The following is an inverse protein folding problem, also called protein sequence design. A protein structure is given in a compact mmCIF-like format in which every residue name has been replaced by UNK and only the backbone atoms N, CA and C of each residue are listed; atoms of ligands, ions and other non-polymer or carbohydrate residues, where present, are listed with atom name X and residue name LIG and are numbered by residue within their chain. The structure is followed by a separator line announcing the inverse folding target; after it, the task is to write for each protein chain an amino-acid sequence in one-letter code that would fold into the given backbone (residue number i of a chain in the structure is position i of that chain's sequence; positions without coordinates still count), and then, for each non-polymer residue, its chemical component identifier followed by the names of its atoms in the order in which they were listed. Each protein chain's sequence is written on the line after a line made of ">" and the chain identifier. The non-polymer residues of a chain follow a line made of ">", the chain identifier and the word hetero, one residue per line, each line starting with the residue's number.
data_IF_788046313716
#
_entry.id   IF_788046313716
#
_cell.length_a   1.000
_cell.length_b   1.000
_cell.length_c   1.000
_cell.angle_alpha   90.00
_cell.angle_beta   90.00
_cell.angle_gamma   90.00
#
_symmetry.space_group_name_H-M   'P 1'
#
loop_
_entity.id
_entity.type
_entity.pdbx_description
1 polymer ?
#
# COMPACT_ATOMS: atom_id res chain seq x y z
N UNK A 1 -35.80 47.02 -47.54
CA UNK A 1 -34.55 46.00 -47.55
C UNK A 1 -35.25 44.69 -46.51
N UNK A 2 -35.81 43.66 -46.54
CA UNK A 2 -35.39 42.59 -46.49
C UNK A 2 -35.30 42.34 -45.26
N UNK A 3 -36.42 40.95 -44.42
CA UNK A 3 -36.57 40.32 -43.85
C UNK A 3 -37.18 40.45 -42.44
N UNK A 4 -37.66 39.50 -41.47
CA UNK A 4 -37.52 39.16 -40.48
C UNK A 4 -38.09 37.87 -40.24
N UNK A 5 -38.05 36.70 -40.55
CA UNK A 5 -39.30 35.94 -39.96
C UNK A 5 -38.99 35.70 -39.05
N UNK A 6 -40.33 35.07 -38.27
CA UNK A 6 -40.57 34.41 -36.91
C UNK A 6 -41.56 33.17 -37.24
N UNK A 7 -41.30 32.02 -36.65
CA UNK A 7 -41.37 31.23 -37.05
C UNK A 7 -42.51 30.80 -35.44
N UNK A 8 -43.13 30.96 -35.15
CA UNK A 8 -43.65 30.26 -34.07
C UNK A 8 -43.94 28.73 -33.86
N UNK A 9 -43.19 28.25 -32.51
CA UNK A 9 -42.96 26.97 -32.29
C UNK A 9 -43.83 26.99 -31.53
N UNK A 10 -44.89 25.77 -31.57
CA UNK A 10 -45.80 25.23 -30.22
C UNK A 10 -45.12 24.84 -28.97
N UNK A 11 -45.39 25.20 -28.41
CA UNK A 11 -45.37 24.83 -26.63
C UNK A 11 -45.09 23.76 -26.62
N UNK A 12 -44.42 22.66 -25.33
CA UNK A 12 -44.94 21.29 -25.27
C UNK A 12 -45.82 20.78 -24.67
N UNK A 13 -45.90 19.36 -24.92
CA UNK A 13 -47.23 18.82 -24.26
C UNK A 13 -46.16 18.09 -24.04
N UNK A 14 -46.47 17.38 -22.27
CA UNK A 14 -45.94 15.88 -21.92
C UNK A 14 -46.53 14.41 -22.86
N UNK A 15 -45.68 14.30 -22.88
CA UNK A 15 -45.47 12.97 -23.08
C UNK A 15 -45.89 12.04 -22.11
N UNK A 16 -47.66 11.19 -22.33
CA UNK A 16 -47.97 10.55 -20.68
C UNK A 16 -46.90 9.15 -20.96
N UNK A 17 -46.65 9.31 -20.44
CA UNK A 17 -45.82 7.97 -19.40
C UNK A 17 -46.85 7.13 -19.09
N UNK A 18 -47.31 6.16 -19.95
CA UNK A 18 -48.00 5.26 -19.73
C UNK A 18 -47.11 4.20 -19.45
N UNK A 19 -46.75 3.77 -17.91
CA UNK A 19 -45.95 2.98 -17.52
C UNK A 19 -44.49 2.50 -18.28
N UNK A 20 -43.87 2.02 -17.92
CA UNK A 20 -42.63 1.75 -18.27
C UNK A 20 -42.55 1.03 -19.79
N UNK A 21 -43.05 1.27 -20.60
CA UNK A 21 -43.11 1.28 -22.22
C UNK A 21 -43.06 2.37 -23.12
N UNK A 22 -41.85 2.45 -23.20
CA UNK A 22 -41.07 3.91 -24.33
C UNK A 22 -42.32 3.54 -25.38
N UNK A 23 -42.43 4.86 -25.92
CA UNK A 23 -43.62 4.53 -27.42
C UNK A 23 -42.92 6.01 -27.66
N UNK A 24 -42.80 5.23 -29.76
CA UNK A 24 -42.11 6.28 -30.18
C UNK A 24 -42.62 6.34 -31.82
N UNK A 25 -43.34 7.98 -31.57
CA UNK A 25 -44.44 8.70 -32.59
C UNK A 25 -43.93 8.06 -33.78
N UNK A 26 -44.34 7.76 -34.61
CA UNK A 26 -43.97 7.42 -36.36
C UNK A 26 -46.00 8.34 -36.68
N UNK A 27 -45.04 8.90 -37.99
CA UNK A 27 -46.28 9.91 -38.65
C UNK A 27 -46.16 9.00 -40.13
N UNK A 28 -46.85 8.29 -40.52
CA UNK A 28 -47.27 7.65 -42.22
C UNK A 28 -48.07 9.07 -42.36
N UNK A 29 -47.34 8.81 -44.02
CA UNK A 29 -48.09 9.86 -45.16
C UNK A 29 -49.40 10.09 -45.43
N UNK A 30 -50.34 9.01 -44.87
CA UNK A 30 -51.52 9.10 -45.21
C UNK A 30 -52.72 9.27 -44.04
N UNK A 31 -52.39 9.17 -42.74
CA UNK A 31 -53.04 9.45 -41.82
C UNK A 31 -52.23 10.48 -40.86
N UNK A 32 -52.91 11.06 -39.71
CA UNK A 32 -51.98 12.16 -38.89
C UNK A 32 -52.66 11.01 -37.37
N UNK A 33 -52.73 9.94 -37.07
CA UNK A 33 -52.71 9.17 -35.94
C UNK A 33 -51.28 9.36 -35.48
N UNK A 34 -50.89 9.94 -34.56
CA UNK A 34 -49.15 9.28 -33.86
C UNK A 34 -49.44 7.97 -33.46
N UNK A 35 -49.37 7.44 -34.40
CA UNK A 35 -49.12 5.62 -33.93
C UNK A 35 -47.74 5.99 -33.45
N UNK A 36 -47.93 5.59 -31.59
CA UNK A 36 -46.98 5.46 -30.91
C UNK A 36 -46.62 3.86 -31.03
N UNK A 37 -45.65 3.43 -31.44
CA UNK A 37 -44.94 2.05 -31.79
C UNK A 37 -44.29 1.95 -30.17
N UNK A 38 -44.70 0.68 -29.53
CA UNK A 38 -43.30 0.07 -28.50
C UNK A 38 -42.15 -0.30 -29.05
N UNK A 39 -40.98 -0.16 -28.49
CA UNK A 39 -39.32 -0.49 -28.48
C UNK A 39 -39.72 -1.75 -29.08
N UNK A 40 -39.20 -2.30 -29.67
CA UNK A 40 -39.00 -3.74 -29.60
C UNK A 40 -38.09 -4.45 -28.77
N UNK A 41 -37.93 -5.49 -27.89
CA UNK A 41 -37.34 -6.32 -26.85
C UNK A 41 -35.34 -6.37 -27.28
N UNK A 42 -35.13 -5.95 -28.53
CA UNK A 42 -33.65 -5.19 -28.79
C UNK A 42 -33.18 -3.79 -28.79
N UNK A 43 -34.53 -3.39 -28.51
CA UNK A 43 -34.19 -1.79 -28.34
C UNK A 43 -34.93 -1.05 -26.66
N UNK A 44 -34.16 0.16 -26.30
CA UNK A 44 -34.61 0.73 -25.39
C UNK A 44 -34.88 1.82 -25.69
N UNK A 45 -36.01 2.82 -25.12
CA UNK A 45 -36.40 3.88 -25.39
C UNK A 45 -35.36 5.49 -24.75
N UNK A 46 -35.27 6.19 -25.40
CA UNK A 46 -34.63 7.36 -24.55
C UNK A 46 -35.30 8.42 -24.16
N UNK A 47 -34.70 8.46 -22.92
CA UNK A 47 -35.70 8.97 -21.60
C UNK A 47 -35.75 10.08 -22.01
N UNK A 48 -37.49 10.46 -21.90
CA UNK A 48 -38.01 12.40 -22.49
C UNK A 48 -37.84 12.41 -24.13
N UNK A 49 -37.27 11.40 -24.55
CA UNK A 49 -37.79 11.63 -26.14
C UNK A 49 -38.88 10.24 -26.28
N UNK A 50 -39.34 10.18 -27.57
CA UNK A 50 -40.06 9.11 -28.35
C UNK A 50 -39.46 8.03 -29.38
N UNK A 51 -37.87 8.30 -29.44
CA UNK A 51 -37.07 7.54 -29.83
C UNK A 51 -36.59 5.92 -29.48
N UNK A 52 -36.87 5.50 -30.26
CA UNK A 52 -36.06 4.13 -29.60
C UNK A 52 -34.46 3.80 -30.23
N UNK A 53 -33.74 3.79 -29.06
CA UNK A 53 -32.46 3.06 -30.00
C UNK A 53 -31.99 1.49 -29.57
N UNK A 54 -31.44 0.82 -30.48
CA UNK A 54 -30.96 -0.31 -29.97
C UNK A 54 -30.39 -0.65 -29.13
N UNK A 55 -30.41 -1.35 -28.09
CA UNK A 55 -29.16 -1.97 -26.63
C UNK A 55 -27.91 -2.05 -27.33
N UNK A 56 -27.45 -1.28 -26.58
CA UNK A 56 -25.65 -1.02 -26.68
C UNK A 56 -24.90 -2.51 -26.43
N UNK A 57 -24.03 -2.68 -27.52
CA UNK A 57 -23.22 -4.12 -27.84
C UNK A 57 -22.09 -3.59 -28.20
N UNK A 58 -21.10 -4.69 -28.12
CA UNK A 58 -19.90 -4.36 -29.01
C UNK A 58 -18.76 -4.01 -27.99
N UNK A 59 -17.51 -4.31 -28.49
CA UNK A 59 -16.08 -3.65 -27.38
C UNK A 59 -16.61 -2.45 -27.00
N UNK A 60 -16.93 -1.51 -27.61
CA UNK A 60 -16.70 -0.07 -27.34
C UNK A 60 -17.96 0.30 -26.41
N UNK A 61 -18.80 -0.43 -25.92
CA UNK A 61 -19.93 -0.87 -24.64
C UNK A 61 -19.70 -1.56 -23.62
N UNK A 62 -18.99 -2.59 -24.07
CA UNK A 62 -18.81 -3.82 -22.77
C UNK A 62 -17.46 -3.73 -22.97
N UNK A 63 -17.54 -3.18 -21.76
CA UNK A 63 -15.58 -2.82 -21.43
C UNK A 63 -14.66 -3.97 -20.93
N UNK A 64 -13.56 -4.60 -21.66
CA UNK A 64 -13.16 -6.01 -20.47
C UNK A 64 -13.25 -6.99 -20.40
N UNK A 65 -14.59 -7.60 -21.20
CA UNK A 65 -15.31 -8.54 -20.80
C UNK A 65 -15.13 -9.51 -22.30
N UNK A 66 -15.34 -11.35 -22.07
CA UNK A 66 -14.98 -12.07 -23.30
C UNK A 66 -16.42 -11.66 -24.07
N UNK A 67 -17.38 -11.44 -23.70
CA UNK A 67 -18.49 -10.97 -24.31
C UNK A 67 -18.70 -9.97 -24.82
N UNK A 68 -19.76 -9.55 -25.99
CA UNK A 68 -19.77 -8.08 -26.96
C UNK A 68 -21.64 -7.85 -26.22
N UNK A 69 -22.27 -8.43 -25.80
CA UNK A 69 -23.54 -8.55 -25.09
C UNK A 69 -23.22 -8.37 -23.55
N UNK A 70 -23.27 -7.12 -23.04
CA UNK A 70 -23.35 -6.89 -21.80
C UNK A 70 -24.85 -5.97 -21.10
N UNK A 71 -25.28 -5.58 -21.97
CA UNK A 71 -26.91 -5.06 -21.47
C UNK A 71 -28.19 -6.29 -22.27
N UNK A 72 -29.17 -5.84 -21.68
CA UNK A 72 -30.09 -6.72 -21.78
C UNK A 72 -31.44 -5.48 -22.51
N UNK A 73 -32.28 -5.66 -23.29
CA UNK A 73 -33.48 -4.73 -23.20
C UNK A 73 -34.28 -5.27 -23.48
N UNK A 74 -35.31 -4.73 -22.84
CA UNK A 74 -36.72 -5.14 -23.13
C UNK A 74 -37.94 -4.16 -23.63
N UNK A 75 -37.78 -3.39 -24.65
CA UNK A 75 -38.62 -2.16 -25.10
C UNK A 75 -38.98 -1.05 -23.76
N UNK A 76 -38.80 -1.57 -22.74
CA UNK A 76 -38.26 0.06 -21.79
C UNK A 76 -37.58 0.87 -21.71
N UNK A 77 -37.47 1.98 -20.88
CA UNK A 77 -36.79 2.75 -20.78
C UNK A 77 -35.56 2.39 -20.06
N UNK A 78 -35.62 1.24 -19.26
CA UNK A 78 -34.37 0.83 -18.41
C UNK A 78 -34.04 0.04 -19.43
N UNK A 79 -32.34 -0.17 -19.05
CA UNK A 79 -31.80 -1.28 -19.55
C UNK A 79 -31.27 -2.29 -18.64
N UNK A 80 -31.16 -3.54 -18.24
CA UNK A 80 -30.47 -4.96 -17.80
C UNK A 80 -29.28 -5.16 -17.95
N UNK A 81 -28.01 -4.88 -17.09
CA UNK A 81 -26.62 -5.26 -17.07
C UNK A 81 -26.63 -6.84 -17.04
N UNK A 82 -26.17 -7.84 -18.10
CA UNK A 82 -26.34 -9.24 -17.85
C UNK A 82 -24.68 -9.57 -16.59
N UNK A 83 -25.28 -10.85 -16.41
CA UNK A 83 -24.16 -11.15 -15.29
C UNK A 83 -22.97 -11.50 -15.98
N UNK A 84 -22.16 -10.58 -14.74
CA UNK A 84 -20.62 -10.98 -15.19
C UNK A 84 -20.01 -9.16 -15.18
N UNK A 85 -20.96 -8.43 -15.79
CA UNK A 85 -20.95 -7.41 -15.78
C UNK A 85 -21.59 -5.94 -14.76
N UNK A 86 -20.88 -4.68 -14.67
CA UNK A 86 -21.64 -3.70 -14.06
C UNK A 86 -21.29 -2.67 -14.59
N UNK A 87 -22.66 -0.96 -13.97
CA UNK A 87 -22.28 -0.22 -14.74
C UNK A 87 -22.43 0.85 -13.44
N UNK A 88 -22.13 1.79 -14.09
CA UNK A 88 -22.29 3.16 -13.02
C UNK A 88 -23.43 3.49 -12.49
N UNK A 89 -24.21 4.05 -13.82
CA UNK A 89 -25.40 4.75 -13.72
C UNK A 89 -26.54 4.23 -14.44
N UNK A 90 -27.69 4.09 -14.06
CA UNK A 90 -29.09 3.76 -14.69
C UNK A 90 -29.01 4.36 -16.28
N UNK A 91 -27.96 5.07 -16.69
CA UNK A 91 -28.21 5.91 -17.78
C UNK A 91 -27.17 5.59 -18.87
N UNK A 92 -25.71 4.78 -17.98
CA UNK A 92 -24.73 4.43 -18.72
C UNK A 92 -25.05 3.35 -19.89
N UNK A 93 -24.64 3.68 -20.97
CA UNK A 93 -24.57 2.90 -22.10
C UNK A 93 -23.36 2.07 -21.81
N UNK A 94 -22.29 2.09 -21.10
CA UNK A 94 -21.16 1.43 -20.80
C UNK A 94 -21.24 0.85 -19.87
N UNK A 95 -20.67 -0.40 -19.99
CA UNK A 95 -20.50 -1.54 -18.83
C UNK A 95 -19.02 -1.70 -19.04
N UNK A 96 -19.01 -2.26 -17.61
CA UNK A 96 -17.45 -3.05 -17.06
C UNK A 96 -17.85 -4.26 -17.10
N UNK A 97 -16.64 -5.09 -17.39
CA UNK A 97 -16.43 -6.94 -16.90
C UNK A 97 -16.13 -6.56 -15.61
N UNK A 98 -16.28 -7.44 -14.62
CA UNK A 98 -16.42 -8.25 -13.40
C UNK A 98 -14.84 -8.75 -13.46
N UNK A 99 -13.66 -8.71 -13.05
CA UNK A 99 -12.64 -9.54 -13.02
C UNK A 99 -12.93 -10.46 -12.31
N UNK A 100 -13.44 -10.77 -11.53
CA UNK A 100 -13.98 -11.94 -10.54
C UNK A 100 -15.65 -12.57 -11.06
N UNK A 101 -14.86 -13.30 -11.84
CA UNK A 101 -16.15 -14.39 -12.65
C UNK A 101 -17.31 -15.00 -11.39
N UNK A 102 -18.67 -14.46 -11.14
CA UNK A 102 -19.52 -14.61 -10.54
C UNK A 102 -19.54 -13.79 -9.42
N UNK A 103 -19.07 -12.22 -9.08
CA UNK A 103 -19.40 -11.49 -8.51
C UNK A 103 -20.54 -10.55 -8.66
N UNK A 104 -20.64 -10.33 -9.96
CA UNK A 104 -21.35 -9.37 -10.33
C UNK A 104 -22.76 -10.53 -10.69
N UNK A 105 -23.80 -10.76 -9.80
CA UNK A 105 -24.71 -11.38 -10.68
C UNK A 105 -25.84 -10.66 -11.18
N UNK A 106 -25.52 -9.84 -11.84
CA UNK A 106 -26.49 -9.46 -13.19
C UNK A 106 -28.25 -8.34 -13.05
N UNK A 107 -28.63 -8.89 -14.03
CA UNK A 107 -30.16 -9.01 -14.25
C UNK A 107 -30.90 -7.54 -13.64
N UNK A 108 -30.50 -6.93 -13.27
CA UNK A 108 -30.27 -5.26 -12.84
C UNK A 108 -30.15 -4.25 -13.69
N UNK A 109 -30.72 -3.34 -13.46
CA UNK A 109 -30.18 -1.88 -13.90
C UNK A 109 -28.69 -1.64 -13.30
N UNK A 110 -28.20 -1.54 -12.33
CA UNK A 110 -26.99 -0.96 -11.66
C UNK A 110 -25.84 -2.56 -11.94
N UNK A 111 -26.77 -3.49 -11.79
CA UNK A 111 -25.53 -4.92 -11.28
C UNK A 111 -25.75 -5.22 -9.82
N UNK A 112 -26.43 -6.47 -9.57
CA UNK A 112 -26.68 -6.65 -8.43
C UNK A 112 -24.96 -7.52 -8.08
N UNK A 113 -24.32 -7.26 -6.89
CA UNK A 113 -23.43 -8.26 -6.18
C UNK A 113 -23.83 -8.66 -5.55
N UNK A 114 -22.79 -9.73 -5.37
CA UNK A 114 -23.25 -11.29 -4.34
C UNK A 114 -23.28 -10.84 -2.96
N UNK A 115 -23.85 -11.75 -2.08
CA UNK A 115 -24.30 -11.47 -0.53
C UNK A 115 -22.80 -11.13 0.10
N UNK A 116 -21.46 -11.12 -0.57
CA UNK A 116 -20.21 -10.29 0.62
C UNK A 116 -20.09 -9.34 0.17
N UNK A 117 -20.52 -8.77 -0.69
CA UNK A 117 -20.11 -7.13 -1.29
C UNK A 117 -21.06 -6.70 -1.21
N UNK A 118 -20.34 -5.34 -1.33
CA UNK A 118 -21.32 -4.00 -0.69
C UNK A 118 -22.40 -3.66 -2.60
N UNK A 119 -23.73 -3.75 -2.45
CA UNK A 119 -24.23 -3.44 -3.26
C UNK A 119 -24.09 -1.63 -4.16
N UNK A 120 -24.46 -1.59 -5.43
CA UNK A 120 -23.99 -0.38 -5.71
C UNK A 120 -22.31 0.69 -5.84
N UNK A 121 -21.48 -0.40 -5.46
CA UNK A 121 -20.23 0.05 -5.26
C UNK A 121 -19.40 -0.18 -6.96
N UNK A 122 -18.90 0.60 -6.91
CA UNK A 122 -17.88 0.17 -8.49
C UNK A 122 -17.04 -1.22 -8.71
N UNK A 123 -18.05 -1.92 -9.88
CA UNK A 123 -17.34 -3.18 -10.06
C UNK A 123 -17.54 -4.27 -8.96
N UNK A 124 -18.67 -4.04 -8.31
CA UNK A 124 -18.72 -5.19 -7.09
C UNK A 124 -16.98 -5.25 -6.14
N UNK A 125 -16.40 -4.07 -5.94
CA UNK A 125 -15.07 -4.48 -5.71
C UNK A 125 -15.56 -4.58 -4.11
N UNK A 126 -16.13 -3.38 -3.06
CA UNK A 126 -16.28 -3.56 -1.98
C UNK A 126 -16.67 -4.83 -0.95
N UNK A 127 -15.70 -4.84 0.08
CA UNK A 127 -16.92 -6.35 1.17
C UNK A 127 -17.83 -5.40 1.66
N UNK A 128 -18.87 -6.46 1.60
CA UNK A 128 -20.09 -5.68 2.79
C UNK A 128 -19.54 -5.74 4.28
N UNK A 129 -20.09 -5.23 5.21
CA UNK A 129 -19.62 -5.05 6.68
C UNK A 129 -19.54 -6.54 7.30
N UNK A 130 -18.47 -6.50 7.91
CA UNK A 130 -18.03 -7.94 8.14
C UNK A 130 -17.22 -9.16 7.28
N UNK A 131 -17.14 -8.79 6.23
CA UNK A 131 -15.95 -9.17 5.12
C UNK A 131 -15.23 -8.57 4.64
N UNK A 132 -14.06 -9.33 4.54
CA UNK A 132 -12.68 -8.21 3.71
C UNK A 132 -12.18 -9.17 2.81
N UNK A 133 -11.21 -8.52 1.93
CA UNK A 133 -10.80 -9.42 0.48
C UNK A 133 -9.47 -10.15 1.11
N UNK A 134 -9.37 -11.41 0.52
CA UNK A 134 -8.07 -12.14 0.68
C UNK A 134 -7.49 -12.04 0.04
N UNK A 135 -6.30 -12.77 -0.42
CA UNK A 135 -4.90 -12.70 -0.60
C UNK A 135 -5.01 -13.17 -2.59
N UNK A 136 -6.72 -13.52 -3.03
CA UNK A 136 -6.86 -14.01 -3.68
C UNK A 136 -8.07 -12.72 -4.78
N UNK A 137 -8.02 -12.03 -3.67
CA UNK A 137 -9.55 -10.73 -4.20
C UNK A 137 -10.65 -10.94 -4.00
N UNK A 138 -10.79 -12.23 -3.45
CA UNK A 138 -12.15 -12.80 -3.13
C UNK A 138 -12.98 -12.21 -1.39
N UNK A 139 -13.78 -11.62 -1.22
CA UNK A 139 -14.31 -11.18 0.09
C UNK A 139 -14.68 -12.65 0.79
N UNK A 140 -14.09 -12.73 1.89
CA UNK A 140 -14.11 -13.54 3.26
C UNK A 140 -14.42 -13.19 4.18
N UNK A 141 -15.29 -13.92 5.34
CA UNK A 141 -15.79 -13.34 6.28
C UNK A 141 -14.80 -13.11 7.51
N UNK A 142 -14.74 -12.03 8.37
CA UNK A 142 -14.01 -11.58 9.24
C UNK A 142 -13.95 -12.53 10.37
N UNK A 143 -12.70 -13.02 10.70
CA UNK A 143 -12.37 -14.04 12.17
C UNK A 143 -12.69 -13.01 13.29
N UNK A 144 -13.16 -12.95 14.44
CA UNK A 144 -13.54 -12.38 15.69
C UNK A 144 -12.25 -11.06 15.64
N UNK A 145 -12.87 -10.46 16.22
CA UNK A 145 -11.29 -9.41 16.08
C UNK A 145 -9.98 -9.73 16.83
N UNK A 146 -10.19 -10.15 17.58
CA UNK A 146 -9.24 -10.49 18.64
C UNK A 146 -7.98 -11.85 17.77
N UNK A 147 -8.50 -12.89 17.03
CA UNK A 147 -7.49 -13.00 15.68
C UNK A 147 -6.76 -12.58 15.33
N UNK A 148 -7.68 -11.36 14.39
CA UNK A 148 -6.78 -10.33 13.84
C UNK A 148 -5.76 -9.70 14.30
N UNK A 149 -5.76 -9.48 15.56
CA UNK A 149 -5.29 -8.92 16.67
C UNK A 149 -3.73 -9.51 16.70
N UNK A 150 -4.71 -10.85 16.90
CA UNK A 150 -3.12 -12.04 17.44
C UNK A 150 -2.30 -12.33 16.33
N UNK A 151 -2.80 -12.39 14.96
CA UNK A 151 -1.83 -12.53 14.03
C UNK A 151 -1.21 -11.36 13.29
N UNK A 152 -1.71 -10.35 13.42
CA UNK A 152 -1.11 -9.02 13.57
C UNK A 152 0.27 -8.57 14.44
N UNK A 153 0.25 -9.20 15.59
CA UNK A 153 1.61 -9.42 16.20
C UNK A 153 2.23 -9.79 16.29
N UNK A 154 1.88 -11.07 16.07
CA UNK A 154 2.54 -12.61 15.58
C UNK A 154 3.24 -11.73 13.94
N UNK A 155 3.03 -11.68 12.99
CA UNK A 155 3.42 -10.74 11.73
C UNK A 155 4.20 -9.71 12.34
N UNK A 156 4.26 -9.03 13.53
CA UNK A 156 5.44 -7.87 13.61
C UNK A 156 5.62 -8.31 14.20
N UNK A 157 6.27 -9.27 15.23
CA UNK A 157 7.04 -9.90 15.86
C UNK A 157 8.22 -10.27 15.00
N UNK A 158 7.56 -11.15 14.26
CA UNK A 158 8.49 -11.89 13.20
C UNK A 158 9.03 -11.30 11.98
N UNK A 159 8.37 -9.86 11.80
CA UNK A 159 9.14 -8.72 10.78
C UNK A 159 10.27 -8.44 11.36
N UNK A 160 10.13 -7.95 13.28
CA UNK A 160 11.19 -7.38 13.82
C UNK A 160 12.45 -8.39 14.09
N UNK A 161 11.76 -9.75 13.93
CA UNK A 161 13.50 -10.65 14.38
C UNK A 161 14.08 -11.03 13.18
N UNK A 162 12.94 -10.65 12.33
CA UNK A 162 14.06 -11.12 10.79
C UNK A 162 14.60 -9.67 10.55
N UNK A 163 14.00 -8.44 10.67
CA UNK A 163 15.23 -6.92 10.64
C UNK A 163 16.07 -6.71 11.59
N UNK A 164 16.22 -7.78 12.72
CA UNK A 164 16.92 -7.86 13.88
C UNK A 164 17.88 -8.52 12.84
N UNK A 165 17.60 -9.74 12.88
CA UNK A 165 18.51 -10.62 12.31
C UNK A 165 19.14 -10.12 11.06
N UNK A 166 18.13 -9.27 9.77
CA UNK A 166 19.09 -8.50 8.33
C UNK A 166 20.22 -7.52 9.04
N UNK A 167 19.94 -6.58 10.37
CA UNK A 167 20.86 -5.94 11.16
C UNK A 167 21.61 -6.41 11.71
N UNK A 168 21.57 -7.53 12.45
CA UNK A 168 23.44 -8.22 12.84
C UNK A 168 23.54 -8.90 11.89
N UNK A 169 23.29 -9.15 10.77
CA UNK A 169 24.24 -10.09 10.02
C UNK A 169 24.65 -8.94 9.27
N UNK A 170 23.99 -7.86 8.68
CA UNK A 170 24.89 -6.52 8.56
C UNK A 170 25.47 -6.40 8.86
N UNK A 171 25.81 -5.84 10.12
CA UNK A 171 26.50 -4.72 10.87
C UNK A 171 28.26 -5.96 11.27
N UNK A 172 27.99 -7.40 11.47
CA UNK A 172 28.88 -8.10 11.41
C UNK A 172 29.70 -8.50 10.18
N UNK A 173 29.64 -8.10 9.65
CA UNK A 173 30.37 -7.96 7.94
C UNK A 173 31.69 -7.32 8.30
N UNK A 174 32.16 -5.92 9.15
CA UNK A 174 33.24 -5.11 9.36
C UNK A 174 34.11 -6.03 10.41
N UNK A 175 34.05 -7.20 10.36
CA UNK A 175 35.25 -8.02 11.87
C UNK A 175 35.51 -9.15 11.99
N UNK A 176 35.18 -10.55 10.95
CA UNK A 176 36.07 -12.03 11.05
C UNK A 176 35.44 -12.43 9.58
N UNK A 177 36.76 -13.20 9.10
CA UNK A 177 36.72 -13.86 7.97
C UNK A 177 35.74 -14.62 7.50
N UNK A 178 35.41 -14.41 6.18
CA UNK A 178 34.86 -15.78 4.84
C UNK A 178 33.59 -16.47 5.18
N UNK A 179 32.83 -16.90 5.68
CA UNK A 179 32.03 -17.68 6.31
C UNK A 179 30.69 -16.61 5.95
N UNK A 180 29.84 -16.84 4.97
CA UNK A 180 28.52 -15.96 4.85
C UNK A 180 27.84 -14.93 4.19
N UNK A 181 29.03 -14.19 3.33
CA UNK A 181 28.76 -12.99 2.73
C UNK A 181 28.14 -13.56 1.14
N UNK A 182 28.23 -14.72 0.86
CA UNK A 182 27.52 -15.11 -0.02
C UNK A 182 26.06 -15.10 0.23
N UNK A 183 25.55 -15.69 1.18
CA UNK A 183 24.18 -15.83 1.61
C UNK A 183 23.49 -14.56 1.47
N UNK A 184 23.78 -13.43 1.79
CA UNK A 184 23.39 -12.23 2.28
C UNK A 184 23.17 -11.10 0.73
N UNK A 185 24.08 -11.47 -0.30
CA UNK A 185 24.01 -11.48 -1.58
C UNK A 185 22.56 -11.85 -2.41
N UNK A 186 22.63 -13.57 -1.77
CA UNK A 186 21.73 -14.04 -2.69
C UNK A 186 20.19 -13.49 -2.36
N UNK A 187 20.26 -13.74 -0.53
CA UNK A 187 19.08 -12.70 -0.13
C UNK A 187 18.82 -11.60 -0.79
N UNK A 188 19.57 -10.51 -0.72
CA UNK A 188 19.39 -9.58 -1.34
C UNK A 188 18.70 -9.52 -2.89
N UNK A 189 19.23 -10.15 -3.84
CA UNK A 189 18.92 -10.55 -5.13
C UNK A 189 17.65 -10.80 -5.13
N UNK A 190 17.43 -12.57 -4.08
CA UNK A 190 16.00 -12.83 -4.31
C UNK A 190 14.98 -11.68 -3.46
N UNK A 191 15.11 -11.02 -2.74
CA UNK A 191 14.10 -9.47 -2.32
C UNK A 191 14.12 -9.11 -3.60
N UNK A 192 14.95 -8.28 -4.45
CA UNK A 192 15.04 -7.41 -5.37
C UNK A 192 14.30 -8.33 -6.49
N UNK A 193 14.01 -9.36 -6.74
CA UNK A 193 13.62 -10.28 -7.74
C UNK A 193 12.03 -10.46 -7.21
N UNK A 194 11.45 -10.53 -6.12
CA UNK A 194 10.32 -10.92 -5.37
C UNK A 194 9.15 -9.76 -5.57
N UNK A 195 10.39 -8.28 -5.37
CA UNK A 195 10.08 -6.63 -5.34
C UNK A 195 9.44 -6.31 -6.62
N UNK A 196 10.59 -7.06 -7.36
CA UNK A 196 10.55 -6.29 -9.45
C UNK A 196 9.39 -7.50 -9.57
N UNK A 197 9.32 -8.59 -9.36
CA UNK A 197 8.21 -9.67 -9.86
C UNK A 197 7.10 -9.38 -9.08
N UNK A 198 6.75 -8.68 -8.41
CA UNK A 198 5.71 -8.20 -7.43
C UNK A 198 5.22 -7.10 -8.14
N UNK A 199 5.57 -6.54 -8.48
CA UNK A 199 5.43 -5.06 -9.50
C UNK A 199 4.40 -5.42 -10.68
N UNK A 200 5.02 -6.53 -11.57
CA UNK A 200 4.20 -7.29 -12.48
C UNK A 200 3.06 -7.55 -12.65
N UNK A 201 2.79 -8.28 -11.25
CA UNK A 201 1.45 -8.85 -10.73
C UNK A 201 0.67 -7.91 -10.53
N UNK A 202 0.73 -6.40 -10.10
CA UNK A 202 -0.09 -5.29 -10.26
C UNK A 202 -0.93 -5.18 -11.83
N UNK A 203 -0.20 -5.42 -13.01
CA UNK A 203 -0.64 -5.41 -14.38
C UNK A 203 -2.13 -6.27 -14.38
N UNK A 204 -3.09 -5.58 -15.07
CA UNK A 204 -4.38 -6.73 -14.89
C UNK A 204 -4.49 -7.65 -16.58
N UNK A 205 -3.19 -8.50 -16.52
CA UNK A 205 -3.31 -9.26 -17.67
C UNK A 205 -3.89 -10.72 -17.56
N UNK A 206 -4.15 -10.88 -18.40
CA UNK A 206 -5.38 -11.99 -18.24
C UNK A 206 -4.36 -13.18 -18.52
N UNK A 207 -3.67 -14.04 -17.47
CA UNK A 207 -2.85 -14.65 -17.55
C UNK A 207 -3.99 -16.47 -17.02
N UNK A 208 -3.35 -17.38 -17.28
CA UNK A 208 -3.34 -18.72 -16.80
C UNK A 208 -3.89 -18.39 -15.33
N UNK A 209 -4.39 -19.72 -14.82
CA UNK A 209 -4.47 -19.83 -13.61
C UNK A 209 -3.29 -20.31 -12.77
N UNK A 210 -2.35 -21.11 -13.38
CA UNK A 210 -1.32 -21.44 -12.43
C UNK A 210 -0.44 -19.81 -11.99
N UNK A 211 -0.33 -18.81 -13.19
CA UNK A 211 0.34 -17.91 -13.32
C UNK A 211 -0.35 -16.78 -12.64
N UNK A 212 -1.10 -16.54 -12.66
CA UNK A 212 -2.01 -15.68 -11.90
C UNK A 212 -1.78 -16.12 -10.30
N UNK A 213 -2.21 -17.20 -9.67
CA UNK A 213 -1.55 -17.86 -8.57
C UNK A 213 -0.13 -17.61 -8.57
N UNK A 214 0.98 -17.13 -9.04
CA UNK A 214 2.15 -17.21 -8.68
C UNK A 214 1.95 -15.78 -8.61
N UNK A 215 1.58 -15.13 -9.03
CA UNK A 215 1.75 -13.32 -9.03
C UNK A 215 0.68 -13.09 -7.93
N UNK A 216 -0.30 -13.45 -7.80
CA UNK A 216 -1.13 -12.91 -6.46
C UNK A 216 -0.11 -12.98 -5.36
N UNK A 217 0.50 -14.47 -4.87
CA UNK A 217 1.20 -14.34 -3.89
C UNK A 217 2.98 -13.67 -3.89
N UNK A 218 2.94 -12.90 -5.02
CA UNK A 218 4.37 -12.56 -5.07
C UNK A 218 3.61 -10.96 -5.21
N UNK A 219 2.44 -10.87 -5.51
CA UNK A 219 2.73 -9.25 -5.31
C UNK A 219 2.02 -9.05 -3.99
N UNK A 220 1.20 -10.45 -3.32
CA UNK A 220 0.80 -9.81 -1.48
C UNK A 220 2.43 -9.57 -1.03
N UNK A 221 3.53 -10.64 -1.39
CA UNK A 221 4.82 -10.27 -0.38
C UNK A 221 5.55 -8.96 -0.65
N UNK A 222 5.51 -8.53 -2.06
CA UNK A 222 5.90 -7.54 -2.62
C UNK A 222 5.57 -6.11 -1.88
N UNK A 223 4.35 -6.14 -1.71
CA UNK A 223 3.43 -4.72 -0.88
C UNK A 223 2.62 -4.48 -2.56
N UNK A 224 2.61 -4.96 -3.36
CA UNK A 224 1.79 -4.27 -4.80
C UNK A 224 0.58 -4.65 -4.84
N UNK A 225 0.04 -5.81 -4.78
CA UNK A 225 -1.33 -5.81 -4.11
C UNK A 225 -1.65 -5.09 -2.72
N UNK A 226 -1.99 -3.88 -3.33
CA UNK A 226 -1.89 -2.92 -2.45
C UNK A 226 -2.77 -3.52 -0.81
N UNK A 227 -2.24 -3.31 0.51
CA UNK A 227 -2.69 -2.88 1.71
C UNK A 227 -4.07 -3.83 2.12
N UNK A 228 -4.38 -4.78 1.09
CA UNK A 228 -5.46 -5.77 1.15
C UNK A 228 -4.96 -7.21 2.04
N UNK A 229 -4.19 -7.01 3.22
CA UNK A 229 -3.91 -7.67 4.53
C UNK A 229 -4.87 -8.26 4.79
N UNK A 230 -6.01 -9.19 4.68
CA UNK A 230 -7.06 -9.35 5.30
C UNK A 230 -7.73 -9.47 6.50
N UNK A 231 -6.46 -9.26 7.69
CA UNK A 231 -7.03 -8.88 9.00
C UNK A 231 -6.73 -7.45 9.04
N UNK A 232 -5.96 -6.19 8.49
CA UNK A 232 -6.28 -5.49 8.70
C UNK A 232 -7.63 -4.64 8.44
N UNK A 233 -8.01 -5.35 7.45
CA UNK A 233 -9.15 -4.65 6.57
C UNK A 233 -10.49 -5.14 7.71
N UNK A 234 -10.28 -5.99 7.95
CA UNK A 234 -11.19 -6.74 9.33
C UNK A 234 -11.01 -5.92 10.41
N UNK A 235 -10.14 -4.96 10.86
CA UNK A 235 -9.92 -4.47 12.58
C UNK A 235 -10.36 -3.17 12.12
N UNK A 236 -10.28 -2.57 10.66
CA UNK A 236 -10.44 -1.20 10.36
C UNK A 236 -11.32 -1.22 9.12
N UNK A 237 -12.54 -1.51 9.30
CA UNK A 237 -13.74 -1.21 7.85
C UNK A 237 -13.73 -0.45 7.69
N UNK A 238 -13.41 0.53 8.62
CA UNK A 238 -14.43 2.49 8.25
C UNK A 238 -12.75 2.82 7.96
N UNK A 239 -11.74 2.74 7.66
CA UNK A 239 -10.67 3.48 6.96
C UNK A 239 -10.82 3.55 5.13
N UNK A 240 -11.08 4.67 5.13
CA UNK A 240 -10.93 5.43 3.58
C UNK A 240 -9.83 4.44 2.42
N UNK A 241 -9.80 4.35 1.04
CA UNK A 241 -8.46 4.30 0.63
C UNK A 241 -7.49 4.58 0.87
N UNK A 242 -7.70 6.30 1.02
CA UNK A 242 -6.39 7.04 1.54
C UNK A 242 -5.96 7.22 2.50
N UNK A 243 -6.83 6.88 3.70
CA UNK A 243 -6.07 6.56 5.17
C UNK A 243 -5.46 5.32 5.05
N UNK A 244 -5.78 4.47 4.01
CA UNK A 244 -4.68 3.32 4.62
C UNK A 244 -3.87 3.38 3.69
N UNK A 245 -3.57 4.04 2.87
CA UNK A 245 -2.12 4.67 1.83
C UNK A 245 -1.83 5.54 2.70
N UNK A 246 -1.82 6.02 3.50
CA UNK A 246 -1.07 7.41 4.23
C UNK A 246 -0.60 6.35 5.54
N UNK A 247 -1.30 5.90 5.78
CA UNK A 247 -1.16 4.50 7.11
C UNK A 247 0.15 3.88 6.55
N UNK A 248 0.40 3.41 5.48
CA UNK A 248 1.27 2.65 4.93
C UNK A 248 2.70 3.23 4.37
N UNK A 249 2.52 4.38 3.99
CA UNK A 249 3.35 5.13 3.72
C UNK A 249 4.24 5.82 5.08
N UNK A 250 3.71 5.89 5.98
CA UNK A 250 3.94 6.89 7.03
C UNK A 250 4.69 6.06 8.21
N UNK A 251 3.90 4.50 8.34
CA UNK A 251 4.37 3.67 9.31
C UNK A 251 5.81 3.02 9.43
N UNK A 252 6.02 2.32 8.36
CA UNK A 252 7.43 2.26 8.02
C UNK A 252 8.60 2.83 7.99
N UNK A 253 8.42 4.10 7.93
CA UNK A 253 9.59 5.55 8.01
C UNK A 253 9.45 5.67 9.79
N UNK A 254 8.04 5.88 9.88
CA UNK A 254 7.97 5.91 11.79
C UNK A 254 8.48 5.11 12.11
N UNK A 255 7.98 3.63 12.06
CA UNK A 255 9.10 2.61 13.04
C UNK A 255 10.52 2.79 12.48
N UNK A 256 11.01 2.97 11.82
CA UNK A 256 12.48 3.36 11.51
C UNK A 256 13.06 4.23 12.41
N UNK A 257 12.55 5.34 12.76
CA UNK A 257 12.73 6.62 13.33
C UNK A 257 12.84 6.08 14.66
N UNK A 258 11.24 5.26 15.41
CA UNK A 258 11.53 4.71 16.71
C UNK A 258 12.08 3.82 16.97
N UNK A 259 12.89 3.11 15.96
CA UNK A 259 13.96 1.87 16.40
C UNK A 259 15.21 2.58 16.63
N UNK A 260 15.91 3.71 15.86
CA UNK A 260 16.85 4.24 15.64
C UNK A 260 16.75 5.16 17.08
N UNK A 261 15.93 5.93 17.80
CA UNK A 261 15.69 6.77 18.92
C UNK A 261 15.57 5.94 20.20
N UNK A 262 15.46 4.69 19.81
CA UNK A 262 15.29 3.77 21.21
C UNK A 262 16.92 3.24 21.01
N UNK A 263 17.52 2.50 20.05
CA UNK A 263 18.92 2.75 20.00
C UNK A 263 19.77 3.57 20.78
N UNK A 264 19.66 4.99 20.21
CA UNK A 264 19.92 6.06 20.72
C UNK A 264 20.10 6.48 22.05
N UNK A 265 18.63 6.20 22.64
CA UNK A 265 18.05 6.14 24.17
C UNK A 265 19.23 4.61 24.73
N UNK A 266 19.02 4.29 24.29
CA UNK A 266 20.08 2.53 25.11
C UNK A 266 21.51 2.80 25.09
N UNK A 267 21.96 3.24 24.12
CA UNK A 267 23.31 3.69 23.91
C UNK A 267 23.88 4.84 24.48
N UNK A 268 22.31 5.74 24.90
CA UNK A 268 22.70 6.82 25.91
C UNK A 268 22.84 6.38 27.26
N UNK A 269 21.85 5.45 27.75
CA UNK A 269 21.91 4.82 29.21
C UNK A 269 23.15 3.90 29.33
N UNK A 270 23.73 3.34 28.45
CA UNK A 270 24.93 2.54 28.51
C UNK A 270 26.00 3.36 28.90
N UNK A 271 26.23 4.51 28.24
CA UNK A 271 27.65 5.32 28.57
C UNK A 271 26.91 5.75 29.67
N UNK A 272 26.36 6.40 30.15
CA UNK A 272 26.21 7.09 31.89
C UNK A 272 26.05 6.10 32.89
N UNK A 273 25.97 4.63 32.69
CA UNK A 273 26.05 3.72 33.39
C UNK A 273 27.63 3.44 33.08
N UNK A 274 28.21 3.45 32.60
CA UNK A 274 29.99 3.87 32.43
C UNK A 274 30.45 4.53 32.96
N UNK A 275 29.71 6.25 32.89
CA UNK A 275 30.50 7.36 33.43
C UNK A 275 30.49 7.17 35.00
N UNK A 276 28.69 6.63 35.31
CA UNK A 276 28.56 6.49 37.21
C UNK A 276 29.37 5.29 37.40
N UNK A 277 29.55 4.28 36.84
CA UNK A 277 30.76 2.96 37.48
C UNK A 277 31.90 3.83 37.52
N UNK A 278 32.60 4.35 36.33
CA UNK A 278 34.10 5.18 36.79
C UNK A 278 33.97 6.03 38.31
N UNK A 279 32.85 7.09 38.17
CA UNK A 279 32.98 7.75 38.98
C UNK A 279 33.27 7.37 40.65
N UNK A 280 32.25 5.97 40.77
CA UNK A 280 32.31 5.26 41.72
C UNK A 280 33.62 4.21 42.25
N UNK A 281 34.30 4.29 40.98
CA UNK A 281 35.43 3.31 41.03
C UNK A 281 36.31 4.14 41.84
N UNK A 282 36.52 5.79 41.25
CA UNK A 282 37.69 6.63 41.75
C UNK A 282 37.44 6.93 43.82
N UNK A 283 36.07 7.24 43.60
CA UNK A 283 36.39 7.34 45.01
C UNK A 283 36.58 6.04 46.03
N UNK A 284 36.26 5.13 45.96
CA UNK A 284 36.87 3.79 46.32
C UNK A 284 38.22 3.84 46.66
N UNK A 285 39.33 4.61 45.68
CA UNK A 285 40.64 4.62 46.01
C UNK A 285 41.31 5.77 46.41
N UNK A 286 40.37 6.64 46.79
CA UNK A 286 40.69 7.68 47.81
C UNK A 286 40.49 7.26 49.17
N UNK A 287 39.39 6.07 49.51
CA UNK A 287 39.34 5.93 50.94
C UNK A 287 40.12 4.91 51.31
N UNK A 288 40.77 4.14 51.02
CA UNK A 288 41.30 3.29 51.14
C UNK A 288 43.17 3.81 51.32
N UNK A 289 43.01 4.87 50.65
CA UNK A 289 44.37 5.87 50.99
C UNK A 289 44.62 6.89 52.74
N UNK A 290 43.02 7.21 52.87
CA UNK A 290 43.09 7.60 54.53
C UNK A 290 42.89 7.45 55.47
N UNK A 291 43.61 5.99 56.00
CA UNK A 291 43.37 4.97 57.41
C UNK A 291 45.23 4.90 57.41
N UNK A 292 45.90 5.58 56.63
CA UNK A 292 47.52 5.22 57.02
C UNK A 292 48.07 5.97 57.51
N UNK A 293 47.55 6.98 57.91
CA UNK A 293 48.35 8.43 58.70
C UNK A 293 48.16 8.91 60.53
N UNK A 294 48.49 7.34 61.10
CA UNK A 294 48.55 8.08 62.69
C UNK A 294 49.43 7.02 63.44
N UNK A 295 50.89 6.79 62.68
CA UNK A 295 51.58 6.48 63.82
C UNK A 295 52.51 6.91 63.86
N UNK A 296 53.70 7.56 64.77
CA UNK A 296 54.53 8.46 65.17
C UNK A 296 55.88 8.00 65.32
N UNK A 297 56.97 8.30 64.68
CA UNK A 297 58.36 8.29 65.04
C UNK A 297 59.46 7.38 64.38
N UNK A 298 60.47 8.14 63.73
CA UNK A 298 61.59 7.28 64.05
C UNK A 298 62.44 7.01 62.65
N UNK A 299 63.75 8.06 62.22
CA UNK A 299 64.86 7.87 61.68
C UNK A 299 64.79 7.52 60.11
N UNK A 300 65.24 8.29 59.48
CA UNK A 300 66.62 8.31 58.59
C UNK A 300 66.43 6.78 58.02
N UNK A 301 66.57 6.83 56.60
CA UNK A 301 67.40 6.56 55.46
C UNK A 301 67.49 6.34 53.63
N UNK A 302 68.37 7.08 53.48
CA UNK A 302 68.59 7.62 51.75
C UNK A 302 67.67 6.36 51.36
N UNK A 303 67.03 6.58 49.67
CA UNK A 303 66.48 6.14 48.94
C UNK A 303 66.22 6.79 47.75
N UNK A 304 66.66 7.39 46.58
CA UNK A 304 66.46 8.35 45.66
C UNK A 304 65.64 7.40 44.55
N UNK A 305 64.88 7.89 44.30
CA UNK A 305 63.65 6.70 43.10
C UNK A 305 62.54 7.63 42.27
N UNK A 306 63.47 7.31 41.43
CA UNK A 306 62.49 8.37 40.22
C UNK A 306 60.99 8.40 40.25
N UNK A 307 60.91 9.89 40.02
CA UNK A 307 59.02 10.24 39.49
C UNK A 307 58.70 9.65 38.21
N UNK A 308 58.01 8.79 37.79
CA UNK A 308 57.52 8.63 36.70
C UNK A 308 56.45 9.27 36.37
N UNK A 309 56.36 10.13 35.51
CA UNK A 309 54.87 10.68 35.17
C UNK A 309 53.92 9.51 34.49
N UNK A 310 52.91 9.81 35.42
CA UNK A 310 51.63 8.93 35.11
C UNK A 310 50.73 9.79 34.57
N UNK A 311 51.02 10.56 33.67
CA UNK A 311 49.42 11.34 33.54
C UNK A 311 49.10 11.85 31.95
N UNK A 312 49.86 11.18 30.84
CA UNK A 312 49.73 11.10 29.84
C UNK A 312 48.51 10.09 28.41
N UNK A 313 48.36 9.01 29.22
CA UNK A 313 47.98 7.82 28.58
C UNK A 313 46.37 8.45 28.05
N UNK A 314 45.49 9.09 29.11
CA UNK A 314 44.14 9.21 28.78
C UNK A 314 43.92 10.65 27.50
N UNK A 315 45.04 11.23 27.14
CA UNK A 315 45.01 12.28 25.70
C UNK A 315 45.42 11.55 24.49
N UNK A 316 46.29 10.63 24.62
CA UNK A 316 46.62 10.20 23.09
C UNK A 316 45.58 9.08 22.66
N UNK A 317 44.20 8.42 23.13
CA UNK A 317 43.12 7.38 23.22
C UNK A 317 42.34 8.32 22.41
N UNK A 318 42.00 10.12 22.75
CA UNK A 318 41.26 10.98 22.57
C UNK A 318 41.48 11.76 21.41
N UNK A 319 42.73 11.59 20.76
CA UNK A 319 43.54 12.03 19.50
C UNK A 319 43.39 11.25 18.33
N UNK A 320 43.61 9.94 18.42
CA UNK A 320 43.39 8.62 17.80
C UNK A 320 41.68 8.51 17.20
N UNK A 321 41.14 8.68 18.35
CA UNK A 321 39.53 8.83 18.28
C UNK A 321 38.88 9.63 17.19
N UNK A 322 39.39 11.09 17.53
CA UNK A 322 39.16 12.17 16.67
C UNK A 322 39.50 12.53 15.47
N UNK A 323 40.77 11.62 15.37
CA UNK A 323 41.78 11.76 14.21
C UNK A 323 40.68 10.79 13.35
N UNK A 324 40.43 9.36 13.94
CA UNK A 324 39.35 8.53 13.02
C UNK A 324 38.53 8.69 12.13
N UNK A 325 37.77 9.20 13.28
CA UNK A 325 35.80 10.06 13.01
C UNK A 325 36.34 10.89 11.64
N UNK A 326 37.08 12.17 11.87
CA UNK A 326 37.73 12.71 10.75
C UNK A 326 37.96 11.95 9.61
N UNK A 327 39.12 11.07 9.34
CA UNK A 327 38.81 10.31 8.24
C UNK A 327 37.58 9.76 7.58
N UNK A 328 36.43 9.12 8.90
CA UNK A 328 35.69 8.55 8.37
C UNK A 328 34.53 9.28 7.60
N UNK A 329 34.40 11.00 7.86
CA UNK A 329 33.75 12.12 7.38
C UNK A 329 34.17 12.52 6.09
N UNK A 330 35.81 12.58 6.03
CA UNK A 330 36.43 13.38 4.85
C UNK A 330 36.54 12.30 3.76
N UNK A 331 36.50 10.86 4.35
CA UNK A 331 36.25 9.85 3.26
C UNK A 331 34.96 9.83 2.44
N UNK A 332 33.74 9.81 3.34
CA UNK A 332 32.62 9.70 2.71
C UNK A 332 32.48 11.05 1.38
N UNK A 333 32.29 12.14 1.84
CA UNK A 333 32.40 13.30 1.19
C UNK A 333 33.26 13.50 -0.54
N UNK A 334 34.47 12.34 -0.35
CA UNK A 334 35.57 12.52 -1.15
C UNK A 334 34.88 11.37 -2.18
N UNK A 335 33.87 10.15 -1.52
CA UNK A 335 33.11 9.57 -2.68
C UNK A 335 32.38 10.33 -3.31
N UNK A 336 30.93 10.84 -2.81
CA UNK A 336 30.23 11.84 -3.35
C UNK A 336 30.63 12.49 -4.50
N UNK A 337 32.03 12.95 -4.17
CA UNK A 337 32.81 14.43 -5.02
C UNK A 337 33.64 13.68 -6.36
N UNK A 338 33.77 12.25 -6.23
CA UNK A 338 33.86 11.10 -7.39
C UNK A 338 32.66 10.39 -8.20
N UNK A 339 31.71 10.14 -7.15
CA UNK A 339 30.95 10.08 -7.88
C UNK A 339 29.71 11.28 -9.18
N UNK A 340 30.07 12.44 -8.24
CA UNK A 340 29.31 13.23 -8.71
C UNK A 340 30.37 14.52 -10.07
N UNK A 341 31.32 13.81 -10.05
CA UNK A 341 32.75 14.22 -10.78
C UNK A 341 32.82 13.45 -12.13
N UNK A 342 31.83 11.74 -11.82
CA UNK A 342 31.45 10.85 -13.08
C UNK A 342 30.63 11.02 -13.79
N UNK A 343 29.39 11.52 -13.33
CA UNK A 343 28.20 11.66 -13.61
C UNK A 343 28.33 13.15 -14.63
N UNK A 344 28.73 13.82 -14.37
CA UNK A 344 29.48 15.16 -15.13
C UNK A 344 30.29 15.18 -16.38
N UNK A 345 30.97 14.14 -16.61
CA UNK A 345 31.79 13.36 -17.64
C UNK A 345 31.21 12.72 -18.67
N UNK A 346 29.84 12.11 -18.47
CA UNK A 346 28.70 11.74 -19.18
C UNK A 346 27.56 12.68 -20.19
#
# INVERSE_FOLDING_TARGET
>A
IVFRIQQLAPTGMPVPVVGDVAVVAATDALTPFLVARPCADSEYGVRGTSECERCPQGLEHCIGGPSTVCFKCNGSTGMNVTAGYWRYSEFSEVAYHCSTGGVCLGDTELGTCGDKYLNHEPLCAVCEEGYARDILGTCVECAAAWVSVVVLVVFALAGAIVLLIFVVVTLKEDGSEEADHSLVLLLKIFVNFVQVAGMLGEFEVNFPSYVAAYFNVVSASSGGAGISISPINCLFPKMTYLDKLVVQLVAPPALLVLFAIALLFNGYRKRRKEERRAANAGVRLVDVNSDTDAESDGDAQERGQEVGDVDDSVGANRKKTAEAIAAAISGTVDTERRMLLRKARV
#
